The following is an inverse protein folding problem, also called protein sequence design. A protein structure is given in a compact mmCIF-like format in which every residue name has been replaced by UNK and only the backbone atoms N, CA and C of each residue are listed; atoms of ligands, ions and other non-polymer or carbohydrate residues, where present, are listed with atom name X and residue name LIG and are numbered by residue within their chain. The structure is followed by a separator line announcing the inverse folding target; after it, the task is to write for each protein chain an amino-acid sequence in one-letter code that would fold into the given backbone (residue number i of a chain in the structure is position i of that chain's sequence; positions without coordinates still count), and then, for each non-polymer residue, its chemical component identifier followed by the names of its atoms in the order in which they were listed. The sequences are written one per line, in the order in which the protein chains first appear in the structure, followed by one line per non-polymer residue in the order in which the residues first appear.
data_IF_243374208881
#
_entry.id   IF_243374208881
#
_cell.length_a   1.000
_cell.length_b   1.000
_cell.length_c   1.000
_cell.angle_alpha   90.00
_cell.angle_beta   90.00
_cell.angle_gamma   90.00
#
_symmetry.space_group_name_H-M   'P 1'
#
loop_
_entity.id
_entity.type
_entity.pdbx_description
1 polymer ?
#
# COMPACT_ATOMS: atom_id res chain seq x y z
N UNK A 1 6.69 12.74 -22.19
CA UNK A 1 6.93 11.61 -21.49
C UNK A 1 8.56 12.52 -20.66
N UNK A 2 8.12 13.21 -19.39
CA UNK A 2 9.87 13.48 -18.58
C UNK A 2 9.83 12.19 -18.31
N UNK A 3 11.29 12.01 -18.84
CA UNK A 3 11.88 10.91 -18.29
C UNK A 3 12.93 11.31 -16.71
N UNK A 4 11.36 10.64 -15.60
CA UNK A 4 12.07 10.90 -13.84
C UNK A 4 12.85 9.91 -14.21
N UNK A 5 14.28 10.18 -13.96
CA UNK A 5 15.23 9.20 -13.57
C UNK A 5 14.68 7.80 -12.67
N UNK A 6 14.87 6.50 -12.92
CA UNK A 6 14.31 5.72 -12.30
C UNK A 6 14.92 5.62 -10.78
N UNK A 7 13.78 5.81 -10.12
CA UNK A 7 14.43 5.82 -8.17
C UNK A 7 15.17 4.58 -8.22
N UNK A 8 16.48 4.85 -7.69
CA UNK A 8 17.31 3.78 -6.77
C UNK A 8 16.42 2.78 -5.81
N UNK A 9 15.62 2.11 -6.13
CA UNK A 9 15.01 1.41 -5.30
C UNK A 9 15.38 -0.27 -4.69
N UNK A 10 15.43 -0.07 -3.66
CA UNK A 10 16.15 -1.63 -3.02
C UNK A 10 15.23 -2.55 -3.29
N UNK A 11 16.26 -3.50 -3.67
CA UNK A 11 15.71 -4.89 -4.71
C UNK A 11 16.43 -6.19 -3.59
N UNK A 12 15.36 -6.81 -3.17
CA UNK A 12 15.59 -8.41 -2.92
C UNK A 12 16.42 -9.33 -3.31
N UNK A 13 17.36 -9.52 -2.76
CA UNK A 13 18.63 -10.63 -2.57
C UNK A 13 18.49 -11.45 -3.50
N UNK A 14 18.41 -11.16 -4.88
CA UNK A 14 17.46 -13.09 -5.32
C UNK A 14 19.16 -13.84 -4.90
N UNK A 15 19.97 -13.87 -4.84
CA UNK A 15 21.03 -14.63 -4.50
C UNK A 15 20.86 -15.40 -3.36
N UNK A 16 19.49 -15.43 -2.33
CA UNK A 16 19.50 -15.54 -1.17
C UNK A 16 17.62 -16.79 -1.85
N UNK A 17 17.06 -16.50 -2.80
CA UNK A 17 16.42 -17.48 -3.56
C UNK A 17 16.89 -19.28 -4.13
N UNK A 18 16.86 -20.00 -3.39
CA UNK A 18 17.43 -21.02 -4.03
C UNK A 18 16.47 -21.56 -5.28
N UNK A 19 16.99 -21.20 -6.64
CA UNK A 19 16.37 -21.84 -7.69
C UNK A 19 16.01 -23.48 -7.83
N UNK A 20 14.70 -23.76 -7.53
CA UNK A 20 14.21 -24.97 -7.82
C UNK A 20 13.76 -25.16 -6.08
N UNK A 21 13.32 -24.63 -5.34
CA UNK A 21 12.59 -24.64 -3.98
C UNK A 21 11.73 -23.45 -4.16
N UNK A 22 10.66 -23.48 -5.05
CA UNK A 22 9.23 -23.05 -4.80
C UNK A 22 8.57 -22.61 -3.80
N UNK A 23 8.23 -21.91 -3.16
CA UNK A 23 7.53 -21.63 -2.00
C UNK A 23 5.96 -21.88 -2.02
N UNK A 24 5.37 -21.43 -3.25
CA UNK A 24 4.13 -21.78 -3.68
C UNK A 24 3.55 -23.00 -4.96
N UNK A 25 3.00 -23.25 -4.38
CA UNK A 25 2.47 -24.83 -5.21
C UNK A 25 2.13 -24.83 -6.07
N UNK A 26 1.89 -25.38 -7.57
CA UNK A 26 0.98 -25.15 -8.76
C UNK A 26 -0.06 -24.72 -8.61
N UNK A 27 -0.87 -25.24 -7.54
CA UNK A 27 -2.62 -24.96 -7.49
C UNK A 27 -2.81 -23.78 -6.89
N UNK A 28 -1.85 -23.08 -5.91
CA UNK A 28 -1.60 -21.86 -5.75
C UNK A 28 -1.64 -21.31 -6.50
N UNK A 29 -0.37 -20.92 -7.03
CA UNK A 29 -0.29 -20.35 -8.86
C UNK A 29 -1.27 -20.29 -9.84
N UNK A 30 -2.02 -21.16 -10.00
CA UNK A 30 -3.11 -21.63 -10.61
C UNK A 30 -4.18 -20.92 -10.28
N UNK A 31 -4.33 -20.75 -8.74
CA UNK A 31 -5.52 -20.08 -7.95
C UNK A 31 -5.56 -18.33 -8.03
N UNK A 32 -4.14 -17.78 -7.81
CA UNK A 32 -3.67 -16.77 -7.99
C UNK A 32 -3.58 -16.67 -9.53
N UNK A 33 -4.00 -17.40 -10.48
CA UNK A 33 -3.80 -16.56 -11.36
C UNK A 33 -5.66 -16.58 -11.78
N UNK A 34 -6.26 -17.18 -11.63
CA UNK A 34 -7.63 -17.56 -11.52
C UNK A 34 -8.51 -17.19 -11.11
N UNK A 35 -8.23 -16.80 -9.72
CA UNK A 35 -8.79 -15.35 -9.18
C UNK A 35 -8.27 -13.98 -8.53
N UNK A 36 -7.34 -13.99 -9.54
CA UNK A 36 -6.50 -12.53 -8.71
C UNK A 36 -6.05 -12.08 -7.46
N UNK A 37 -5.99 -13.25 -6.74
CA UNK A 37 -5.59 -13.00 -5.28
C UNK A 37 -5.22 -14.33 -4.63
N UNK A 38 -4.58 -14.77 -3.33
CA UNK A 38 -4.16 -15.46 -2.91
C UNK A 38 -4.52 -15.57 -1.86
N UNK A 39 -4.75 -16.63 -0.84
CA UNK A 39 -4.33 -15.92 0.90
C UNK A 39 -3.92 -17.79 1.68
N UNK A 40 -2.44 -17.04 2.35
CA UNK A 40 -1.13 -17.57 2.53
C UNK A 40 -1.73 -17.52 4.16
N UNK A 41 -2.18 -18.92 4.58
CA UNK A 41 -1.71 -18.71 6.30
C UNK A 41 -0.53 -18.98 6.87
N UNK A 42 -0.38 -18.26 7.53
CA UNK A 42 1.19 -18.28 8.95
C UNK A 42 2.06 -18.01 7.70
N UNK A 43 2.15 -17.23 6.71
CA UNK A 43 3.45 -16.71 6.13
C UNK A 43 4.62 -15.92 6.80
N UNK A 44 4.24 -15.70 8.45
CA UNK A 44 5.36 -14.94 9.57
C UNK A 44 4.29 -15.62 10.60
N UNK A 45 5.92 -15.50 11.38
CA UNK A 45 5.32 -15.43 13.27
C UNK A 45 5.03 -14.30 13.39
N UNK A 46 4.62 -14.69 15.32
CA UNK A 46 4.26 -13.69 15.96
C UNK A 46 5.78 -13.16 16.56
N UNK A 47 6.72 -13.07 16.55
CA UNK A 47 8.17 -12.30 16.76
C UNK A 47 8.06 -11.53 15.76
N UNK A 48 8.07 -11.50 14.44
CA UNK A 48 8.32 -10.80 12.94
C UNK A 48 6.73 -9.44 13.58
N UNK A 49 5.75 -9.90 13.43
CA UNK A 49 4.17 -9.11 13.96
C UNK A 49 4.42 -8.28 15.02
N UNK A 50 5.28 -8.73 15.85
CA UNK A 50 5.26 -7.90 17.17
C UNK A 50 6.08 -6.69 17.02
N UNK A 51 7.15 -7.34 15.96
CA UNK A 51 8.38 -5.80 15.59
C UNK A 51 7.84 -5.09 15.27
N UNK A 52 6.68 -5.50 14.08
CA UNK A 52 6.30 -4.58 12.69
C UNK A 52 5.40 -3.83 13.66
N UNK A 53 4.80 -4.08 14.60
CA UNK A 53 3.98 -3.26 15.41
C UNK A 53 4.65 -2.01 16.25
N UNK A 54 5.59 -2.83 17.21
CA UNK A 54 6.62 -1.91 17.75
C UNK A 54 7.10 -0.62 16.96
N UNK A 55 7.61 -1.18 15.76
CA UNK A 55 8.41 -0.27 14.47
C UNK A 55 7.13 1.14 14.50
N UNK A 56 6.05 0.44 13.60
CA UNK A 56 4.60 1.41 13.74
C UNK A 56 4.78 2.19 15.13
N UNK A 57 4.43 1.69 16.15
CA UNK A 57 4.57 2.63 17.19
C UNK A 57 5.43 3.58 17.76
N UNK A 58 6.69 3.14 17.63
CA UNK A 58 7.97 4.31 17.68
C UNK A 58 7.41 5.45 16.76
N UNK A 59 6.99 5.20 15.02
CA UNK A 59 7.14 6.25 14.06
C UNK A 59 5.72 7.13 14.47
N UNK A 60 4.52 6.32 15.30
CA UNK A 60 3.88 7.50 15.74
C UNK A 60 4.18 8.10 16.72
N UNK A 61 4.93 7.57 17.50
CA UNK A 61 5.43 8.41 18.96
C UNK A 61 6.06 9.55 18.79
N UNK A 62 7.09 9.29 17.63
CA UNK A 62 8.18 10.27 16.68
C UNK A 62 7.56 11.34 16.12
N UNK A 63 5.83 11.25 15.66
CA UNK A 63 5.58 12.24 14.54
C UNK A 63 5.50 13.20 15.34
N UNK A 64 6.23 14.49 14.79
CA UNK A 64 5.82 15.81 15.19
C UNK A 64 3.94 16.11 14.47
N UNK A 65 3.61 16.48 15.25
CA UNK A 65 2.08 16.98 15.21
C UNK A 65 2.20 18.55 14.71
N UNK A 66 2.93 19.30 14.65
CA UNK A 66 3.58 20.86 14.28
C UNK A 66 3.59 20.47 12.22
N UNK A 67 3.66 19.39 11.47
CA UNK A 67 3.12 19.15 10.57
C UNK A 67 2.02 19.13 9.69
N UNK A 68 1.27 18.74 10.61
CA UNK A 68 -0.15 18.64 10.64
C UNK A 68 -0.89 20.21 10.57
N UNK A 69 -0.16 21.04 11.50
CA UNK A 69 -1.24 21.98 12.06
C UNK A 69 -1.50 23.56 11.17
N UNK A 70 -0.91 23.62 9.80
CA UNK A 70 -0.02 24.37 9.63
C UNK A 70 -1.05 25.59 8.37
N UNK A 71 -2.07 25.37 8.56
CA UNK A 71 -2.92 25.98 7.64
C UNK A 71 -4.70 26.86 7.90
N UNK A 72 -4.85 27.81 7.34
CA UNK A 72 -5.58 28.79 7.90
C UNK A 72 -6.76 28.97 7.15
N UNK A 73 -6.68 28.27 5.93
CA UNK A 73 -7.80 28.38 4.50
C UNK A 73 -8.46 26.85 4.16
N UNK A 74 -9.59 26.31 4.06
CA UNK A 74 -9.61 24.85 3.31
C UNK A 74 -8.90 24.82 1.94
N UNK A 75 -8.45 25.55 1.21
CA UNK A 75 -8.16 25.78 -0.44
C UNK A 75 -6.80 25.40 0.47
N UNK A 76 -5.96 26.28 1.11
CA UNK A 76 -4.62 26.12 1.60
C UNK A 76 -4.55 24.61 2.07
N UNK A 77 -5.13 24.45 3.13
CA UNK A 77 -5.36 22.68 3.81
C UNK A 77 -5.65 21.62 2.80
N UNK A 78 -6.18 21.80 1.81
CA UNK A 78 -6.40 20.59 0.67
C UNK A 78 -5.03 20.51 0.11
N UNK A 79 -4.80 21.97 -0.86
CA UNK A 79 -3.18 21.58 -1.53
C UNK A 79 -1.99 21.27 -1.11
N UNK A 80 -1.94 21.72 0.28
CA UNK A 80 -0.55 21.13 1.46
C UNK A 80 -1.01 19.45 1.67
N UNK A 81 -1.93 19.03 2.11
CA UNK A 81 -2.41 17.80 2.26
C UNK A 81 -1.94 16.88 0.53
N UNK A 82 -2.43 17.71 -0.45
CA UNK A 82 -2.00 17.21 -1.12
C UNK A 82 -0.05 16.66 -1.88
N UNK A 83 -0.13 18.05 -1.65
CA UNK A 83 2.03 17.92 -1.93
C UNK A 83 2.34 17.30 -0.61
N UNK A 84 1.39 16.72 0.26
CA UNK A 84 1.85 15.89 2.00
C UNK A 84 2.19 14.67 1.22
N UNK A 85 0.78 14.29 0.56
CA UNK A 85 0.67 13.16 0.06
C UNK A 85 1.67 12.58 -1.30
N UNK A 86 1.94 13.86 -2.14
CA UNK A 86 2.76 14.03 -3.41
C UNK A 86 4.02 13.55 -3.38
N UNK A 87 4.23 14.60 -1.85
CA UNK A 87 5.68 13.85 -1.92
C UNK A 87 6.54 13.01 -0.75
N UNK A 88 5.62 11.77 -0.57
CA UNK A 88 5.12 10.80 0.89
C UNK A 88 6.09 9.36 0.10
N UNK A 89 6.62 9.45 -1.04
CA UNK A 89 6.56 8.00 -1.96
C UNK A 89 8.01 7.63 -1.54
N UNK A 90 9.21 8.88 -1.37
CA UNK A 90 10.44 8.21 -0.37
C UNK A 90 10.68 8.41 0.96
N UNK A 91 9.52 8.91 1.81
CA UNK A 91 9.13 9.52 3.18
C UNK A 91 8.62 8.06 3.86
N UNK A 92 8.11 8.40 5.02
CA UNK A 92 7.81 8.18 5.98
C UNK A 92 6.82 8.79 6.67
N UNK A 93 5.60 8.97 6.25
CA UNK A 93 4.47 10.03 6.82
C UNK A 93 3.44 9.57 7.45
N UNK A 94 2.93 10.51 8.12
CA UNK A 94 1.39 9.80 8.56
C UNK A 94 0.16 10.48 8.85
N UNK A 95 -0.73 9.65 7.85
CA UNK A 95 -2.19 10.13 7.76
C UNK A 95 -3.29 9.48 8.28
N UNK A 96 -4.03 11.02 9.00
CA UNK A 96 -4.97 10.70 9.69
C UNK A 96 -6.78 10.15 9.04
N UNK A 97 -7.36 9.80 9.73
CA UNK A 97 -8.83 9.29 9.77
C UNK A 97 -9.24 11.51 9.12
N UNK A 98 -10.02 10.65 7.75
CA UNK A 98 -10.83 12.17 7.50
C UNK A 98 -11.63 12.91 8.75
N UNK A 99 -12.25 12.09 9.95
CA UNK A 99 -12.58 12.36 10.90
C UNK A 99 -11.82 12.77 12.22
N UNK A 100 -10.50 13.11 11.97
CA UNK A 100 -10.11 12.93 13.04
C UNK A 100 -9.68 14.36 13.87
N UNK A 101 -10.05 15.38 13.12
CA UNK A 101 -9.62 16.82 13.57
C UNK A 101 -11.31 17.29 13.64
N UNK A 102 -11.33 18.48 14.87
CA UNK A 102 -12.17 19.58 14.66
C UNK A 102 -12.59 20.57 13.56
N UNK A 103 -13.32 21.33 13.82
CA UNK A 103 -13.18 22.56 13.08
C UNK A 103 -12.71 23.35 13.44
N UNK A 104 -11.86 23.51 14.64
CA UNK A 104 -10.49 24.33 14.98
C UNK A 104 -8.70 23.34 14.06
N UNK A 105 -9.22 22.64 13.94
CA UNK A 105 -7.85 21.92 13.48
C UNK A 105 -6.96 20.84 14.90
N UNK A 106 -7.95 20.17 15.88
CA UNK A 106 -7.65 19.98 16.99
C UNK A 106 -8.02 18.36 16.47
N UNK A 107 -7.26 17.48 17.06
CA UNK A 107 -7.41 15.84 17.18
C UNK A 107 -8.50 16.21 18.02
N UNK A 108 -9.89 15.01 17.69
CA UNK A 108 -10.96 14.56 18.52
C UNK A 108 -10.33 13.70 19.41
N UNK A 109 -9.27 12.98 19.00
CA UNK A 109 -9.10 11.04 19.72
C UNK A 109 -7.43 11.74 19.99
N UNK A 110 -6.75 10.89 20.57
CA UNK A 110 -5.49 10.17 20.60
C UNK A 110 -5.00 10.04 19.72
N UNK A 111 -3.87 11.03 19.74
CA UNK A 111 -2.89 10.83 18.17
C UNK A 111 -2.94 9.02 17.69
N UNK A 112 -2.15 8.33 18.78
CA UNK A 112 -2.34 6.81 18.24
C UNK A 112 -3.50 6.32 17.51
N UNK A 113 -4.98 6.83 18.08
CA UNK A 113 -6.57 6.64 17.46
C UNK A 113 -6.91 6.79 16.13
N UNK A 114 -6.18 7.96 15.98
CA UNK A 114 -6.42 9.13 14.68
C UNK A 114 -5.94 9.41 13.16
N UNK A 115 -4.76 8.26 13.60
CA UNK A 115 -3.89 7.76 12.39
C UNK A 115 -4.54 6.67 11.33
N UNK A 116 -4.73 6.76 10.40
CA UNK A 116 -5.56 6.15 9.10
C UNK A 116 -3.89 5.11 8.77
N UNK A 117 -3.02 5.61 8.09
CA UNK A 117 -1.83 4.69 7.54
C UNK A 117 -0.88 5.02 7.85
N UNK A 118 0.38 4.71 8.33
CA UNK A 118 1.75 4.74 7.86
C UNK A 118 2.16 4.74 6.38
N UNK A 119 2.64 5.67 5.84
CA UNK A 119 3.68 5.57 4.21
C UNK A 119 4.36 6.23 3.64
N UNK A 120 5.40 6.43 2.81
CA UNK A 120 5.54 5.13 2.01
C UNK A 120 6.32 3.83 1.23
N UNK A 121 7.44 4.51 1.98
CA UNK A 121 8.50 4.03 2.09
C UNK A 121 9.08 3.24 3.21
N UNK A 122 8.53 2.93 4.10
CA UNK A 122 9.03 2.22 5.69
C UNK A 122 9.46 1.13 5.40
N UNK A 123 9.18 0.74 3.68
CA UNK A 123 10.39 -0.61 3.32
C UNK A 123 11.67 -0.49 2.69
N UNK A 124 11.83 0.77 2.98
CA UNK A 124 13.23 1.60 2.04
C UNK A 124 14.22 2.10 3.30
N UNK A 125 13.47 2.42 4.56
CA UNK A 125 14.12 3.81 5.07
C UNK A 125 13.66 3.15 6.70
N UNK A 126 12.66 2.50 7.02
CA UNK A 126 12.58 1.80 8.25
C UNK A 126 13.61 0.43 8.84
N UNK A 127 14.52 0.25 9.55
CA UNK A 127 15.04 -1.00 9.72
C UNK A 127 14.42 -2.51 9.88
N UNK A 128 13.08 -1.98 10.43
CA UNK A 128 12.40 -3.35 10.91
C UNK A 128 11.59 -3.68 9.90
N UNK A 129 10.83 -2.54 9.33
CA UNK A 129 10.10 -3.02 8.00
C UNK A 129 10.87 -3.57 6.33
N UNK A 130 12.00 -3.01 6.11
CA UNK A 130 12.84 -3.46 5.89
C UNK A 130 13.43 -4.50 5.72
N UNK A 131 13.85 -5.19 6.74
CA UNK A 131 14.30 -6.43 7.15
C UNK A 131 12.99 -7.90 7.13
N UNK A 132 12.08 -6.79 6.87
CA UNK A 132 10.37 -7.75 6.63
C UNK A 132 10.39 -8.13 5.27
N UNK A 133 10.47 -6.17 4.30
CA UNK A 133 10.15 -6.78 3.44
C UNK A 133 11.25 -7.71 2.26
N UNK A 134 12.53 -7.45 2.84
CA UNK A 134 13.18 -8.28 1.87
C UNK A 134 13.50 -9.48 2.37
N UNK A 135 12.63 -10.53 3.17
CA UNK A 135 12.88 -11.75 3.38
C UNK A 135 13.09 -12.51 2.33
N UNK A 136 13.77 -13.93 2.11
CA UNK A 136 13.86 -14.87 0.78
C UNK A 136 12.69 -15.45 1.01
N UNK A 137 11.63 -15.64 1.80
CA UNK A 137 9.96 -16.50 0.90
C UNK A 137 9.23 -15.67 0.34
N UNK A 138 9.63 -13.99 0.79
CA UNK A 138 8.39 -13.02 0.01
C UNK A 138 9.05 -12.54 -1.29
N UNK A 139 10.50 -12.79 -1.91
CA UNK A 139 11.28 -12.90 -2.95
C UNK A 139 10.76 -14.08 -3.95
N UNK A 140 10.97 -15.13 -2.77
CA UNK A 140 10.51 -16.35 -3.49
C UNK A 140 8.83 -16.46 -4.28
N UNK A 141 8.63 -16.05 -3.32
CA UNK A 141 7.03 -15.86 -3.91
C UNK A 141 6.14 -14.90 -5.00
N UNK A 142 7.17 -13.46 -4.80
CA UNK A 142 7.20 -12.72 -6.36
C UNK A 142 7.94 -13.46 -7.48
N UNK A 143 8.82 -14.34 -7.25
CA UNK A 143 9.36 -15.04 -8.28
C UNK A 143 8.34 -16.53 -8.89
N UNK A 144 7.94 -16.85 -7.97
CA UNK A 144 7.15 -17.80 -8.13
C UNK A 144 5.65 -17.69 -8.89
N UNK A 145 5.27 -16.24 -8.66
CA UNK A 145 4.12 -15.37 -9.63
C UNK A 145 4.49 -14.96 -10.84
N UNK A 146 6.25 -14.93 -11.44
CA UNK A 146 6.62 -14.70 -12.46
C UNK A 146 7.21 -13.37 -12.72
N UNK A 147 7.25 -13.00 -11.32
CA UNK A 147 8.54 -11.72 -11.47
C UNK A 147 9.58 -11.99 -11.71
N UNK A 148 10.19 -10.98 -12.72
CA UNK A 148 11.78 -11.69 -13.00
C UNK A 148 12.64 -10.54 -12.14
N UNK A 149 12.17 -9.38 -11.75
CA UNK A 149 13.33 -8.36 -11.00
C UNK A 149 12.24 -7.90 -10.49
N UNK A 150 11.97 -8.29 -9.38
CA UNK A 150 11.08 -7.68 -8.39
C UNK A 150 11.59 -6.56 -7.48
N UNK A 151 10.90 -5.52 -7.23
CA UNK A 151 11.36 -4.22 -6.77
C UNK A 151 9.81 -4.40 -5.58
N UNK A 152 10.53 -3.63 -4.58
CA UNK A 152 8.96 -2.54 -3.69
C UNK A 152 8.84 -0.94 -4.18
N UNK A 153 8.12 -1.06 -4.77
CA UNK A 153 7.31 0.03 -5.45
C UNK A 153 6.92 0.90 -3.92
N UNK A 154 6.16 0.47 -3.33
CA UNK A 154 5.40 1.34 -1.90
C UNK A 154 5.42 -0.12 -0.87
N UNK A 155 5.43 0.41 -0.01
CA UNK A 155 4.63 -0.06 1.40
C UNK A 155 3.80 0.71 2.30
N UNK A 156 2.62 0.64 2.67
CA UNK A 156 2.20 0.85 3.73
C UNK A 156 1.67 0.49 5.00
N UNK A 157 1.82 0.54 6.22
CA UNK A 157 0.63 0.10 7.32
C UNK A 157 -0.50 0.61 7.64
N UNK A 158 -1.32 -0.30 7.18
CA UNK A 158 -2.68 0.24 7.54
C UNK A 158 -4.22 0.02 8.96
N UNK A 159 -4.27 1.11 9.29
CA UNK A 159 -4.56 0.78 10.88
C UNK A 159 -6.08 0.69 10.08
N UNK A 160 -6.94 -0.23 10.98
CA UNK A 160 -8.66 -0.08 11.10
C UNK A 160 -8.96 0.18 12.36
N UNK A 161 -8.96 1.63 12.34
CA UNK A 161 -8.96 2.45 14.17
C UNK A 161 -10.56 1.83 14.71
N UNK A 162 -10.74 2.08 15.75
CA UNK A 162 -12.21 1.58 16.97
C UNK A 162 -12.82 2.80 15.97
N UNK A 163 -14.47 2.61 15.63
CA UNK A 163 -15.48 3.50 15.70
C UNK A 163 -15.08 4.60 14.03
N UNK A 164 -13.76 4.83 14.37
CA UNK A 164 -13.22 5.99 13.23
C UNK A 164 -13.10 5.77 11.64
N UNK A 165 -12.12 4.29 11.63
CA UNK A 165 -11.38 3.84 10.52
C UNK A 165 -12.65 4.20 9.52
N UNK A 166 -12.29 4.89 8.70
CA UNK A 166 -12.84 4.70 7.28
C UNK A 166 -13.39 3.79 6.52
N UNK A 167 -13.94 3.42 6.09
CA UNK A 167 -14.56 2.52 4.63
C UNK A 167 -13.17 2.56 3.54
N UNK A 168 -12.95 1.67 3.09
CA UNK A 168 -11.82 1.42 1.80
C UNK A 168 -13.19 1.36 0.64
N UNK A 169 -13.14 2.04 -0.40
CA UNK A 169 -14.37 1.70 -1.29
C UNK A 169 -13.30 1.03 -2.23
N UNK A 170 -14.51 0.14 -2.93
CA UNK A 170 -14.00 -1.03 -4.33
C UNK A 170 -13.13 -0.13 -4.73
N UNK A 171 -12.11 -0.70 -4.97
CA UNK A 171 -11.01 -0.15 -5.96
C UNK A 171 -9.94 -1.17 -6.58
N UNK A 172 -9.72 -1.11 -7.81
CA UNK A 172 -8.22 -2.06 -8.00
C UNK A 172 -6.55 -1.00 -7.81
N UNK A 173 -6.02 -1.45 -7.31
CA UNK A 173 -4.52 -0.49 -7.33
C UNK A 173 -3.66 0.13 -8.21
N UNK A 174 -4.04 -0.58 -9.41
CA UNK A 174 -3.38 -0.16 -10.67
C UNK A 174 -4.26 1.26 -11.00
N UNK A 175 -4.81 1.57 -10.30
CA UNK A 175 -5.70 2.75 -10.70
C UNK A 175 -4.87 3.63 -10.06
N UNK A 176 -4.12 3.41 -9.52
CA UNK A 176 -3.43 4.42 -8.51
C UNK A 176 -1.26 4.13 -8.93
N UNK A 177 -1.06 2.84 -8.95
CA UNK A 177 -0.05 2.27 -9.28
C UNK A 177 -0.07 1.74 -10.49
N UNK A 178 -0.12 2.43 -11.81
CA UNK A 178 -0.11 1.96 -12.89
C UNK A 178 1.18 1.88 -13.81
N UNK A 179 1.48 0.85 -14.20
CA UNK A 179 2.55 0.67 -15.26
C UNK A 179 1.81 0.31 -16.23
N UNK A 180 2.83 0.00 -17.74
CA UNK A 180 2.12 0.02 -19.14
C UNK A 180 2.01 -1.41 -19.38
N UNK A 181 2.63 -2.41 -19.11
CA UNK A 181 1.97 -3.86 -18.81
C UNK A 181 1.78 -3.78 -17.78
N UNK A 182 0.99 -4.76 -17.44
CA UNK A 182 0.75 -5.36 -15.76
C UNK A 182 1.56 -6.07 -14.73
N UNK A 183 2.42 -5.39 -14.42
CA UNK A 183 3.63 -6.00 -13.54
C UNK A 183 3.70 -5.38 -12.28
N UNK A 184 2.28 -5.34 -11.21
CA UNK A 184 2.32 -4.79 -9.85
C UNK A 184 1.55 -5.81 -8.74
N UNK A 185 1.89 -6.27 -8.15
CA UNK A 185 0.90 -7.36 -7.47
C UNK A 185 1.52 -6.35 -5.98
N UNK A 186 0.36 -6.88 -5.01
CA UNK A 186 -0.02 -5.95 -3.89
C UNK A 186 0.21 -7.66 -2.47
N UNK A 187 1.31 -7.50 -1.77
CA UNK A 187 1.32 -8.28 -0.75
C UNK A 187 0.73 -7.84 0.36
N UNK A 188 -0.29 -8.32 1.07
CA UNK A 188 -1.29 -7.86 2.21
C UNK A 188 -0.91 -8.74 3.48
N UNK A 189 -0.54 -8.38 4.78
CA UNK A 189 -0.42 -8.70 5.34
C UNK A 189 -0.76 -8.85 6.97
N UNK A 190 -1.93 -10.13 7.63
CA UNK A 190 -2.30 -9.87 8.68
C UNK A 190 -1.66 -9.55 9.97
N UNK A 191 -1.50 -8.33 10.39
CA UNK A 191 -0.66 -7.79 11.56
C UNK A 191 -1.32 -7.98 12.97
N UNK A 192 -2.66 -8.36 12.53
CA UNK A 192 -3.95 -8.49 14.02
C UNK A 192 -4.96 -9.49 13.41
N UNK A 193 -5.76 -10.09 13.88
CA UNK A 193 -6.74 -11.15 13.58
C UNK A 193 -7.94 -10.27 12.09
N UNK A 194 -7.90 -10.56 11.22
CA UNK A 194 -8.39 -9.88 9.93
C UNK A 194 -9.68 -10.51 9.76
N UNK A 195 -11.13 -9.95 10.87
CA UNK A 195 -12.54 -10.74 10.90
C UNK A 195 -13.61 -9.82 10.03
N UNK A 196 -14.91 -10.49 9.41
CA UNK A 196 -16.14 -9.34 9.07
C UNK A 196 -16.09 -8.40 9.56
N UNK A 197 -15.77 -8.67 11.36
CA UNK A 197 -16.27 -7.33 11.89
C UNK A 197 -15.06 -6.33 12.26
N UNK A 198 -13.88 -6.41 12.33
CA UNK A 198 -13.14 -5.35 12.22
C UNK A 198 -12.63 -5.30 10.43
N UNK A 199 -12.97 -5.58 9.51
CA UNK A 199 -12.74 -5.26 7.74
C UNK A 199 -11.68 -5.55 7.57
N UNK A 200 -11.77 -7.09 7.33
CA UNK A 200 -11.12 -8.07 6.69
C UNK A 200 -11.16 -7.60 5.00
N UNK A 201 -10.33 -7.79 4.45
CA UNK A 201 -10.84 -7.75 2.86
C UNK A 201 -11.97 -8.50 2.23
N UNK A 202 -12.28 -7.76 1.50
CA UNK A 202 -13.34 -8.63 0.38
C UNK A 202 -12.43 -8.29 -0.75
N UNK A 203 -12.53 -9.04 -1.21
CA UNK A 203 -12.35 -9.51 -3.03
C UNK A 203 -13.19 -10.24 -4.33
N UNK A 204 -13.57 -9.69 -5.35
CA UNK A 204 -14.33 -10.47 -6.16
C UNK A 204 -13.04 -11.60 -7.18
N UNK A 205 -13.38 -12.52 -7.22
CA UNK A 205 -12.20 -13.81 -7.83
C UNK A 205 -12.62 -13.36 -9.41
N UNK A 206 -11.74 -13.48 -9.83
CA UNK A 206 -11.66 -13.07 -11.70
C UNK A 206 -11.83 -11.83 -12.18
N UNK A 207 -11.87 -10.81 -11.29
CA UNK A 207 -12.10 -9.22 -11.62
C UNK A 207 -11.11 -8.83 -11.84
N UNK A 208 -9.91 -8.84 -12.13
CA UNK A 208 -8.39 -8.47 -13.10
C UNK A 208 -8.19 -8.95 -14.62
N UNK A 209 -9.29 -9.78 -14.63
CA UNK A 209 -9.66 -10.50 -16.09
C UNK A 209 -10.92 -9.98 -16.75
N UNK A 210 -11.53 -9.52 -16.20
CA UNK A 210 -13.24 -8.87 -16.32
C UNK A 210 -13.39 -7.58 -16.40
N UNK A 211 -12.99 -6.61 -15.13
CA UNK A 211 -13.18 -5.53 -15.13
C UNK A 211 -11.79 -4.76 -15.52
N UNK A 212 -11.87 -4.06 -16.89
CA UNK A 212 -11.27 -2.98 -17.18
C UNK A 212 -11.17 -2.10 -16.47
N UNK A 213 -8.96 -1.42 -15.90
CA UNK A 213 -9.08 -0.52 -15.26
C UNK A 213 -10.16 0.50 -16.23
N UNK A 214 -10.85 1.42 -15.58
CA UNK A 214 -11.38 2.82 -16.06
C UNK A 214 -11.08 3.96 -15.49
N UNK A 215 -9.86 4.08 -14.62
CA UNK A 215 -9.56 5.59 -14.22
C UNK A 215 -8.18 4.93 -13.88
N UNK A 216 -7.49 6.02 -13.88
CA UNK A 216 -5.93 6.96 -13.44
C UNK A 216 -5.58 7.53 -12.74
N UNK A 217 -4.99 7.52 -11.45
CA UNK A 217 -4.64 8.51 -10.59
C UNK A 217 -3.53 9.17 -11.16
N UNK A 218 -3.69 10.57 -12.02
CA UNK A 218 -2.35 11.24 -12.60
C UNK A 218 -2.11 12.46 -11.85
N UNK A 219 -0.87 13.21 -12.06
CA UNK A 219 -0.32 14.19 -11.67
C UNK A 219 -1.12 15.26 -12.64
N UNK A 220 -1.95 16.39 -12.71
CA UNK A 220 -2.00 17.05 -13.63
C UNK A 220 -0.60 17.77 -14.51
N UNK A 221 -0.41 18.44 -15.29
CA UNK A 221 0.67 19.14 -16.02
C UNK A 221 0.98 20.45 -15.38
N UNK A 222 0.26 20.90 -14.26
CA UNK A 222 1.19 21.55 -13.36
C UNK A 222 1.70 21.32 -12.41
N UNK A 223 1.83 19.87 -11.65
CA UNK A 223 2.24 19.21 -10.87
C UNK A 223 1.92 19.17 -9.44
N UNK A 224 0.96 20.15 -9.22
CA UNK A 224 0.24 20.30 -7.94
C UNK A 224 -0.96 19.86 -7.35
N UNK A 225 -2.03 19.61 -8.57
CA UNK A 225 -2.63 18.48 -8.12
C UNK A 225 -3.28 17.54 -8.47
N UNK A 226 -3.42 16.06 -7.91
CA UNK A 226 -4.03 15.04 -8.88
C UNK A 226 -5.00 14.85 -9.12
N UNK A 227 -5.38 14.70 -10.11
CA UNK A 227 -7.04 14.63 -10.70
C UNK A 227 -7.19 12.74 -11.55
N UNK A 228 -8.34 12.43 -11.30
CA UNK A 228 -8.79 11.15 -11.62
C UNK A 228 -8.94 11.39 -13.31
N UNK A 229 -8.34 11.05 -13.87
CA UNK A 229 -8.30 11.04 -15.70
C UNK A 229 -8.76 9.76 -15.35
N UNK A 230 -10.07 9.39 -16.17
CA UNK A 230 -10.89 8.64 -16.64
C UNK A 230 -10.61 8.39 -18.43
N UNK A 231 -9.69 7.37 -18.27
CA UNK A 231 -9.29 7.16 -19.89
C UNK A 231 -9.72 5.59 -20.18
N UNK A 232 -10.84 5.28 -20.50
CA UNK A 232 -11.27 3.76 -20.86
C UNK A 232 -10.37 3.22 -21.61
N UNK A 233 -9.43 2.20 -21.03
CA UNK A 233 -8.54 1.74 -21.88
C UNK A 233 -9.11 0.44 -22.36
N UNK A 234 -9.57 0.38 -23.64
CA UNK A 234 -10.09 -1.02 -23.83
C UNK A 234 -8.95 -1.73 -23.78
N UNK A 235 -9.73 -3.02 -23.14
CA UNK A 235 -8.18 -4.56 -22.81
C UNK A 235 -7.15 -4.27 -21.80
N UNK A 236 -6.87 -3.33 -21.07
CA UNK A 236 -6.11 -3.80 -20.08
C UNK A 236 -6.87 -4.31 -18.74
N UNK A 237 -6.32 -5.69 -18.64
CA UNK A 237 -6.46 -6.64 -17.40
C UNK A 237 -5.22 -6.32 -16.42
N UNK A 238 -5.21 -6.33 -15.13
CA UNK A 238 -4.46 -6.57 -14.18
C UNK A 238 -4.25 -7.12 -13.34
N UNK A 239 -3.38 -7.74 -12.74
CA UNK A 239 -3.49 -9.21 -12.05
C UNK A 239 -3.95 -8.73 -10.77
N UNK A 240 -4.78 -7.71 -10.18
CA UNK A 240 -4.98 -6.62 -9.20
C UNK A 240 -6.73 -7.09 -8.89
N UNK A 241 -7.19 -7.69 -8.58
CA UNK A 241 -8.48 -7.32 -7.77
C UNK A 241 -9.53 -6.51 -7.49
N UNK A 242 -10.54 -6.39 -7.61
CA UNK A 242 -11.52 -5.21 -6.56
C UNK A 242 -11.42 -5.49 -5.70
N UNK A 243 -10.92 -4.72 -4.44
CA UNK A 243 -10.59 -4.69 -2.89
C UNK A 243 -11.81 -3.76 -2.57
N UNK A 244 -12.71 -4.49 -1.51
CA UNK A 244 -13.51 -3.81 -1.01
C UNK A 244 -13.21 -3.82 1.01
#
# INVERSE_FOLDING_TARGET
MIDAPTPNYKRPDTSKVIADQALLTPAEIERYEADGFLVLENFTNSERIAALKAAAQKIIDDFDMDMVSVFSTEDQRKLSSDLYFLESGDKIRCFFETHAFDNNGKLIKDKQLAINKLGHAMHDIDPVFEAFSYVPELCQAAIDLGFVDPIAAQSMYIFKQPSIGDKVNAHQDSTFLNTDLASCTGFWFALEDATQENGCLWAIPGSHKTYPITRHFRRNAAGKVPSLWAKKLPGTYHKQCLWR
#
